data_IF_629115581243
#
_entry.id   IF_629115581243
#
_cell.length_a   1.000
_cell.length_b   1.000
_cell.length_c   1.000
_cell.angle_alpha   90.00
_cell.angle_beta   90.00
_cell.angle_gamma   90.00
#
_symmetry.space_group_name_H-M   'P 1'
#
loop_
_entity.id
_entity.type
_entity.pdbx_description
1 polymer ?
#
# COMPACT_ATOMS: atom_id res chain seq x y z
N UNK A 1 10.29 16.41 -25.52
CA UNK A 1 10.07 16.13 -24.32
C UNK A 1 10.70 16.84 -22.99
N UNK A 2 10.16 16.74 -22.06
CA UNK A 2 11.13 17.55 -20.44
C UNK A 2 11.13 16.72 -20.06
N UNK A 3 12.85 16.54 -20.01
CA UNK A 3 13.91 15.29 -19.70
C UNK A 3 13.56 15.51 -18.25
N UNK A 4 13.48 16.99 -17.35
CA UNK A 4 13.13 17.04 -15.79
C UNK A 4 12.44 18.27 -15.34
N UNK A 5 11.24 17.48 -14.82
CA UNK A 5 9.89 18.36 -14.77
C UNK A 5 10.61 19.26 -13.19
N UNK A 6 11.26 18.70 -12.37
CA UNK A 6 11.44 19.31 -11.56
C UNK A 6 12.54 21.56 -11.61
N UNK A 7 12.87 20.86 -13.18
CA UNK A 7 13.70 22.67 -13.23
C UNK A 7 12.17 23.66 -14.03
N UNK A 8 11.27 22.79 -14.20
CA UNK A 8 10.66 24.47 -14.17
C UNK A 8 10.13 25.38 -13.20
N UNK A 9 9.67 26.14 -13.60
CA UNK A 9 8.84 27.32 -12.37
C UNK A 9 7.91 26.48 -12.03
N UNK A 10 7.19 26.52 -10.24
CA UNK A 10 5.94 26.64 -10.07
C UNK A 10 5.45 27.35 -9.78
N UNK A 11 4.33 27.52 -10.06
CA UNK A 11 3.34 27.05 -10.72
C UNK A 11 3.32 27.08 -12.45
N UNK A 12 4.06 26.27 -12.97
CA UNK A 12 4.53 26.65 -14.95
C UNK A 12 3.94 25.47 -15.69
N UNK A 13 2.58 24.75 -15.27
CA UNK A 13 2.15 23.52 -16.17
C UNK A 13 2.02 23.77 -17.18
N UNK A 14 1.53 25.48 -17.27
CA UNK A 14 1.49 26.18 -18.62
C UNK A 14 2.26 26.02 -19.87
N UNK A 15 3.63 25.77 -19.57
CA UNK A 15 5.28 25.29 -20.37
C UNK A 15 4.72 24.28 -21.07
N UNK A 16 4.20 23.04 -20.53
CA UNK A 16 4.71 21.59 -21.27
C UNK A 16 3.58 21.23 -22.09
N UNK A 17 4.01 21.17 -23.15
CA UNK A 17 3.73 20.71 -24.56
C UNK A 17 2.77 19.25 -24.50
N UNK A 18 1.78 19.74 -24.26
CA UNK A 18 0.15 18.36 -24.21
C UNK A 18 -0.07 17.79 -25.33
N UNK A 19 0.73 17.73 -26.49
CA UNK A 19 0.41 17.86 -28.23
C UNK A 19 1.65 16.15 -27.98
N UNK A 20 2.41 16.38 -27.07
CA UNK A 20 3.50 15.07 -27.05
C UNK A 20 2.67 13.78 -26.59
N UNK A 21 1.80 13.76 -25.67
CA UNK A 21 0.66 13.12 -25.26
C UNK A 21 -0.47 12.85 -25.42
N UNK A 22 -0.65 11.58 -25.99
CA UNK A 22 -1.85 11.46 -26.96
C UNK A 22 -2.74 10.18 -26.42
N UNK A 23 -3.79 10.33 -25.59
CA UNK A 23 -4.83 9.49 -24.82
C UNK A 23 -4.92 8.39 -25.95
N UNK A 24 -4.69 7.22 -24.96
CA UNK A 24 -4.82 6.00 -26.05
C UNK A 24 -6.35 5.84 -26.04
N UNK A 25 -6.95 6.06 -27.14
CA UNK A 25 -8.51 5.67 -27.45
C UNK A 25 -8.91 6.83 -27.47
N UNK A 26 -9.19 8.21 -27.22
CA UNK A 26 -9.35 9.57 -27.71
C UNK A 26 -8.08 10.51 -28.63
N UNK A 27 -6.94 9.92 -28.90
CA UNK A 27 -6.12 10.87 -29.19
C UNK A 27 -5.85 12.17 -28.79
N UNK A 28 -6.40 12.68 -27.61
CA UNK A 28 -6.79 14.42 -26.86
C UNK A 28 -5.36 14.44 -26.68
N UNK A 29 -4.54 15.58 -26.13
CA UNK A 29 -3.59 15.51 -25.77
C UNK A 29 -3.95 15.59 -23.78
N UNK A 30 -2.93 14.52 -23.64
CA UNK A 30 -3.19 14.53 -21.95
C UNK A 30 -2.20 15.15 -21.38
N UNK A 31 -1.82 15.67 -19.69
CA UNK A 31 -1.21 15.76 -19.11
C UNK A 31 -1.18 14.82 -17.97
N UNK A 32 -0.50 14.08 -17.75
CA UNK A 32 -0.57 12.80 -16.41
C UNK A 32 0.26 14.36 -15.57
N UNK A 33 -0.14 14.49 -14.70
CA UNK A 33 0.47 15.79 -13.14
C UNK A 33 0.49 14.59 -12.38
N UNK A 34 1.73 13.75 -12.32
CA UNK A 34 2.46 12.95 -11.03
C UNK A 34 2.65 13.86 -10.23
N UNK A 35 2.72 13.52 -8.72
CA UNK A 35 2.86 14.25 -7.80
C UNK A 35 4.50 14.57 -7.35
N UNK A 36 4.95 15.49 -8.07
CA UNK A 36 6.57 15.28 -8.17
C UNK A 36 7.06 15.97 -6.57
N UNK A 37 8.19 15.69 -6.10
CA UNK A 37 8.79 16.36 -4.73
C UNK A 37 8.60 17.82 -4.54
N UNK A 38 8.74 19.03 -5.42
CA UNK A 38 8.49 19.80 -5.48
C UNK A 38 6.96 20.41 -5.54
N UNK A 39 5.96 19.89 -5.97
CA UNK A 39 4.53 19.58 -5.93
C UNK A 39 4.64 19.75 -4.24
N UNK A 40 4.96 18.54 -4.04
CA UNK A 40 4.32 18.26 -2.29
C UNK A 40 5.47 18.82 -1.62
N UNK A 41 6.63 19.89 -1.74
CA UNK A 41 7.01 20.57 -0.89
C UNK A 41 6.21 21.85 -0.91
N UNK A 42 5.16 22.04 -2.08
CA UNK A 42 4.47 23.60 -2.15
C UNK A 42 3.22 23.20 -1.72
N UNK A 43 2.68 22.37 -1.40
CA UNK A 43 1.59 21.99 -0.83
C UNK A 43 1.98 22.33 0.63
N UNK A 44 3.32 21.49 1.27
CA UNK A 44 3.46 21.64 2.41
C UNK A 44 3.98 23.19 2.95
N UNK A 45 4.35 23.99 2.44
CA UNK A 45 4.97 25.03 2.61
C UNK A 45 3.58 26.43 2.33
N UNK A 46 2.51 25.85 1.76
CA UNK A 46 1.44 26.21 1.90
C UNK A 46 0.57 26.41 3.32
N UNK A 47 0.50 24.72 3.60
CA UNK A 47 0.18 24.30 4.72
C UNK A 47 0.46 25.62 6.26
N UNK A 48 2.05 25.49 6.03
CA UNK A 48 2.82 25.68 7.19
C UNK A 48 2.10 27.14 6.88
N UNK A 49 2.35 27.57 5.89
CA UNK A 49 2.51 29.12 6.08
C UNK A 49 0.89 29.84 6.17
N UNK A 50 -0.13 28.83 5.72
CA UNK A 50 -1.67 29.44 6.68
C UNK A 50 -2.15 28.81 7.85
N UNK A 51 -1.02 27.97 8.43
CA UNK A 51 -1.48 27.46 9.72
C UNK A 51 -2.45 26.47 9.87
N UNK A 52 -2.54 26.35 8.62
CA UNK A 52 -3.82 25.08 8.93
C UNK A 52 -3.66 23.61 9.64
N UNK A 53 -4.53 23.57 10.11
CA UNK A 53 -3.69 22.49 11.46
C UNK A 53 -5.42 21.37 11.20
N UNK A 54 -4.38 20.26 9.74
CA UNK A 54 -5.28 18.99 9.66
C UNK A 54 -4.14 17.76 9.54
N UNK A 55 -4.42 16.67 10.00
CA UNK A 55 -3.72 15.58 10.04
C UNK A 55 -3.83 14.96 9.00
N UNK A 56 -3.53 14.16 7.59
CA UNK A 56 -3.14 13.71 6.27
C UNK A 56 -1.87 12.18 6.40
N UNK A 57 -2.55 11.61 5.50
CA UNK A 57 -2.05 10.31 4.98
C UNK A 57 -1.46 10.55 3.85
N UNK A 58 -0.45 9.62 2.92
CA UNK A 58 -0.16 9.38 1.28
C UNK A 58 0.32 8.06 1.28
N UNK A 59 0.29 7.74 0.09
CA UNK A 59 1.60 6.52 -0.58
C UNK A 59 2.30 7.43 -1.10
N UNK A 60 3.75 6.68 -1.27
CA UNK A 60 4.45 7.26 -2.24
C UNK A 60 5.48 6.41 -2.75
N UNK A 61 6.19 6.65 -3.74
CA UNK A 61 7.19 5.12 -4.21
C UNK A 61 8.67 5.44 -3.60
N UNK A 62 9.53 4.78 -3.09
CA UNK A 62 10.44 4.81 -2.54
C UNK A 62 11.85 5.47 -2.91
N UNK A 63 11.88 5.92 -4.22
CA UNK A 63 12.81 6.73 -5.00
C UNK A 63 12.17 7.89 -4.89
N UNK A 64 10.73 8.38 -4.93
CA UNK A 64 10.32 9.48 -5.05
C UNK A 64 10.49 10.34 -3.59
N UNK A 65 11.12 9.93 -2.56
CA UNK A 65 11.05 10.73 -1.82
C UNK A 65 12.43 11.26 -0.61
N UNK A 66 13.04 12.31 -0.44
CA UNK A 66 14.32 11.97 0.35
C UNK A 66 14.62 12.96 2.03
N UNK A 67 14.83 12.88 2.31
CA UNK A 67 15.46 13.16 4.10
C UNK A 67 14.32 14.37 4.30
N UNK A 68 14.75 15.39 3.91
CA UNK A 68 14.17 16.83 3.88
C UNK A 68 12.42 16.93 3.48
N UNK A 69 12.08 16.47 2.61
CA UNK A 69 11.05 16.27 2.30
C UNK A 69 10.17 15.77 2.66
N UNK A 70 10.45 14.59 3.75
CA UNK A 70 9.75 14.00 4.86
C UNK A 70 9.43 14.46 6.23
N UNK A 71 10.28 15.10 6.48
CA UNK A 71 10.75 16.31 7.54
C UNK A 71 9.80 17.46 7.20
N UNK A 72 9.59 17.93 6.25
CA UNK A 72 8.87 18.98 5.77
C UNK A 72 6.97 18.52 6.25
N UNK A 73 6.56 17.37 5.45
CA UNK A 73 5.72 16.44 5.26
C UNK A 73 5.66 16.37 6.76
N UNK A 74 5.82 15.71 7.83
CA UNK A 74 5.48 16.13 8.96
C UNK A 74 4.92 17.09 9.66
N UNK A 75 6.17 18.39 9.48
CA UNK A 75 5.46 19.93 10.17
C UNK A 75 4.12 20.25 9.02
N UNK A 76 3.76 19.64 8.29
CA UNK A 76 2.61 20.10 7.25
C UNK A 76 1.53 19.11 7.52
N UNK A 77 1.66 18.50 8.66
CA UNK A 77 0.95 17.55 9.29
C UNK A 77 0.56 15.98 8.85
N UNK A 78 1.48 15.69 8.22
CA UNK A 78 1.23 14.27 7.35
C UNK A 78 2.21 13.42 8.85
N UNK A 79 1.06 12.44 9.19
CA UNK A 79 1.45 11.50 10.28
C UNK A 79 2.29 10.03 9.79
N UNK A 80 1.69 9.34 8.46
CA UNK A 80 1.78 8.36 8.09
C UNK A 80 2.26 8.46 6.87
N UNK A 81 3.14 8.05 6.05
CA UNK A 81 3.67 7.27 4.74
C UNK A 81 3.26 5.87 3.97
N UNK A 82 2.31 5.43 3.24
CA UNK A 82 2.39 3.73 2.63
C UNK A 82 3.94 4.02 1.35
N UNK A 83 4.54 3.35 1.54
CA UNK A 83 5.40 2.59 0.38
C UNK A 83 5.36 1.20 -0.11
N UNK A 84 5.48 1.79 -1.88
CA UNK A 84 5.01 0.12 -2.63
C UNK A 84 6.29 0.11 -2.54
N UNK A 85 6.42 -1.36 -1.68
CA UNK A 85 7.90 -2.40 -1.39
C UNK A 85 8.32 -3.45 -2.35
N UNK A 86 6.87 -4.18 -2.22
CA UNK A 86 6.64 -4.94 -3.46
C UNK A 86 7.18 -6.06 -3.42
N UNK A 87 8.69 -6.64 -3.06
CA UNK A 87 8.98 -7.46 -3.03
C UNK A 87 10.51 -7.39 -1.69
N UNK A 88 10.83 -8.52 -1.27
CA UNK A 88 12.17 -8.48 -0.78
C UNK A 88 13.18 -8.92 -1.53
N UNK A 89 13.16 -9.07 -2.80
CA UNK A 89 13.94 -9.98 -3.90
C UNK A 89 14.07 -8.84 -4.69
N UNK A 90 15.32 -8.60 -5.06
CA UNK A 90 15.75 -7.84 -6.10
C UNK A 90 15.60 -8.14 -7.60
N UNK A 91 15.63 -9.56 -7.51
CA UNK A 91 15.29 -10.32 -9.17
C UNK A 91 13.78 -10.31 -9.11
N UNK A 92 13.24 -10.33 -8.39
CA UNK A 92 11.70 -10.28 -8.52
C UNK A 92 11.38 -8.70 -9.24
N UNK A 93 11.89 -7.77 -8.20
CA UNK A 93 11.43 -6.27 -8.39
C UNK A 93 11.95 -5.90 -9.70
N UNK A 94 13.60 -6.35 -10.06
CA UNK A 94 13.55 -5.93 -11.43
C UNK A 94 12.77 -6.53 -12.51
N UNK A 95 12.22 -8.19 -12.58
CA UNK A 95 11.72 -8.88 -13.64
C UNK A 95 9.95 -7.99 -13.60
N UNK A 96 9.33 -7.37 -12.25
CA UNK A 96 8.60 -6.69 -12.15
C UNK A 96 8.45 -5.60 -13.20
N UNK A 97 9.35 -5.07 -13.15
CA UNK A 97 9.63 -3.62 -13.75
C UNK A 97 9.49 -2.26 -12.68
N UNK A 98 9.96 -2.80 -11.72
CA UNK A 98 9.24 -1.76 -10.18
C UNK A 98 10.55 -0.83 -10.22
N UNK A 99 11.88 -0.79 -10.99
CA UNK A 99 12.81 -0.14 -11.00
C UNK A 99 12.90 0.99 -9.73
N UNK A 100 13.11 -0.17 -8.64
CA UNK A 100 14.10 0.69 -7.20
C UNK A 100 14.07 -0.46 -6.69
N UNK A 101 15.37 -0.22 -5.95
CA UNK A 101 16.43 -1.52 -5.02
C UNK A 101 15.80 -1.27 -3.56
N UNK A 102 16.15 -2.58 -2.90
CA UNK A 102 16.09 -2.88 -1.46
C UNK A 102 16.79 -2.12 -0.90
N UNK A 103 17.93 -1.61 -1.21
CA UNK A 103 18.20 -0.17 -0.41
C UNK A 103 17.60 1.13 -0.47
N UNK A 104 16.83 1.63 -1.36
CA UNK A 104 15.91 2.57 -1.57
C UNK A 104 15.21 2.23 -0.71
N UNK A 105 14.56 1.12 -0.56
CA UNK A 105 13.37 0.95 0.55
C UNK A 105 13.64 1.15 1.94
N UNK A 106 14.90 0.51 2.03
CA UNK A 106 15.85 0.77 3.26
C UNK A 106 15.79 2.00 4.01
N UNK A 107 16.29 2.94 3.24
CA UNK A 107 16.41 3.96 3.16
C UNK A 107 15.29 4.98 3.30
N UNK A 108 14.30 5.26 2.41
CA UNK A 108 12.92 5.53 2.36
C UNK A 108 12.68 5.95 3.77
N UNK A 109 12.33 4.27 4.34
CA UNK A 109 11.65 3.86 5.54
C UNK A 109 12.61 4.60 6.87
N UNK A 110 14.19 4.16 6.78
CA UNK A 110 14.53 4.76 7.81
C UNK A 110 14.03 6.46 7.98
N UNK A 111 14.72 6.99 6.85
CA UNK A 111 14.07 8.78 6.75
C UNK A 111 12.92 8.83 7.62
N UNK A 112 11.66 8.45 6.66
CA UNK A 112 10.44 8.66 7.24
C UNK A 112 10.31 8.23 9.10
N UNK A 113 11.22 7.22 9.21
CA UNK A 113 11.51 7.02 11.26
C UNK A 113 11.63 8.16 11.60
N UNK A 114 12.98 8.76 10.71
CA UNK A 114 13.84 9.50 11.55
C UNK A 114 12.85 11.25 11.57
N UNK A 115 12.11 11.07 10.58
CA UNK A 115 11.05 12.47 10.35
C UNK A 115 10.03 12.48 11.56
N UNK A 116 9.87 10.99 12.26
CA UNK A 116 8.84 10.78 13.65
C UNK A 116 7.43 10.48 12.36
N UNK A 117 7.48 10.18 11.21
CA UNK A 117 6.43 9.32 10.59
C UNK A 117 6.19 8.04 10.50
N UNK A 118 4.61 7.53 11.16
CA UNK A 118 4.51 5.97 10.57
C UNK A 118 4.55 5.85 9.12
N UNK A 119 4.91 4.60 8.99
CA UNK A 119 5.53 3.91 8.12
C UNK A 119 4.56 2.38 7.63
N UNK A 120 3.67 2.64 6.51
CA UNK A 120 2.80 1.30 5.82
C UNK A 120 3.74 0.49 5.01
N UNK A 121 4.17 -0.55 4.96
CA UNK A 121 4.68 -0.90 3.23
C UNK A 121 4.04 -2.40 3.16
N UNK A 122 3.77 -1.84 1.34
CA UNK A 122 2.91 -2.75 0.73
C UNK A 122 3.94 -3.65 -0.07
N UNK A 123 3.53 -4.94 0.39
CA UNK A 123 4.45 -5.87 -0.82
C UNK A 123 3.10 -6.78 -1.11
N UNK A 124 3.82 -7.31 -2.31
CA UNK A 124 2.88 -8.09 -3.19
C UNK A 124 3.74 -9.62 -2.97
N UNK A 125 2.76 -10.35 -2.75
CA UNK A 125 3.21 -12.71 -3.37
C UNK A 125 2.46 -12.74 -4.48
N UNK A 126 3.28 -13.81 -4.95
CA UNK A 126 2.66 -14.20 -6.21
C UNK A 126 2.83 -13.46 -7.62
N UNK A 127 3.83 -13.04 -7.27
CA UNK A 127 4.47 -12.15 -8.31
C UNK A 127 4.87 -12.63 -9.36
N UNK A 128 5.21 -12.81 -10.94
CA UNK A 128 5.73 -13.21 -11.73
C UNK A 128 6.79 -14.13 -11.53
N UNK A 129 6.97 -15.69 -11.67
CA UNK A 129 8.22 -16.36 -11.59
C UNK A 129 8.85 -16.46 -9.66
N UNK A 130 8.04 -15.87 -9.21
CA UNK A 130 8.03 -16.14 -7.29
C UNK A 130 8.15 -17.43 -6.90
N UNK A 131 8.45 -18.09 -5.80
CA UNK A 131 8.88 -19.45 -5.59
C UNK A 131 8.55 -19.33 -4.13
N UNK A 132 8.26 -20.02 -2.92
CA UNK A 132 8.30 -20.05 -1.65
C UNK A 132 9.61 -19.25 -0.93
N UNK A 133 10.82 -19.70 -1.61
CA UNK A 133 11.87 -19.00 -1.26
C UNK A 133 11.98 -17.22 -1.61
N UNK A 134 11.70 -17.07 -2.72
CA UNK A 134 11.70 -15.40 -2.79
C UNK A 134 10.81 -14.69 -2.40
N UNK A 135 9.38 -15.53 -1.75
CA UNK A 135 8.09 -15.10 -1.21
C UNK A 135 8.94 -14.97 0.49
N UNK A 136 9.63 -16.05 1.21
CA UNK A 136 10.18 -16.05 1.70
C UNK A 136 11.50 -15.14 2.48
N UNK A 137 12.12 -14.62 1.77
CA UNK A 137 13.06 -13.00 1.22
C UNK A 137 11.82 -11.83 1.61
N UNK A 138 11.10 -11.64 1.33
CA UNK A 138 10.05 -10.49 1.23
C UNK A 138 9.42 -10.35 2.70
N UNK A 139 9.16 -11.77 3.11
CA UNK A 139 8.64 -11.64 4.95
C UNK A 139 10.20 -11.04 5.45
N UNK A 140 11.28 -11.74 5.28
CA UNK A 140 12.30 -11.87 6.05
C UNK A 140 12.64 -10.13 5.54
N UNK A 141 12.83 -9.64 4.66
CA UNK A 141 12.86 -8.02 3.84
C UNK A 141 11.87 -7.29 5.02
N UNK A 142 10.50 -7.47 4.90
CA UNK A 142 9.60 -6.63 5.48
C UNK A 142 9.56 -6.53 6.82
N UNK A 143 9.94 -7.46 7.42
CA UNK A 143 10.69 -7.68 9.36
C UNK A 143 11.66 -6.95 9.78
N UNK A 144 13.08 -6.51 8.63
CA UNK A 144 14.28 -5.78 9.27
C UNK A 144 13.85 -4.41 8.63
N UNK A 145 12.53 -4.03 7.76
CA UNK A 145 12.54 -2.81 8.01
C UNK A 145 11.52 -2.07 9.16
N UNK A 146 11.46 -1.09 9.61
CA UNK A 146 10.86 -0.67 10.86
C UNK A 146 9.75 -0.46 10.60
N UNK A 147 8.84 -1.35 9.79
CA UNK A 147 7.67 -0.66 9.30
C UNK A 147 6.47 -0.63 10.87
N UNK A 148 5.55 0.12 10.86
CA UNK A 148 4.80 0.26 11.78
C UNK A 148 3.73 -0.76 11.18
N UNK A 149 3.15 -0.84 9.76
CA UNK A 149 2.08 -1.42 9.24
C UNK A 149 2.81 -2.48 7.93
N UNK A 150 2.14 -3.37 7.65
CA UNK A 150 2.32 -4.52 6.19
C UNK A 150 1.07 -4.66 5.82
N UNK A 151 1.04 -4.28 4.26
CA UNK A 151 -0.20 -4.98 3.79
C UNK A 151 0.63 -6.02 3.22
N UNK A 152 0.12 -7.34 2.99
CA UNK A 152 0.63 -8.66 2.03
C UNK A 152 -0.36 -8.46 1.08
N UNK A 153 -0.59 -8.50 -0.16
CA UNK A 153 -1.59 -8.49 -1.49
C UNK A 153 -1.06 -9.88 -2.52
N UNK A 154 -1.81 -10.09 -2.73
CA UNK A 154 -1.74 -11.17 -3.91
C UNK A 154 -1.45 -10.60 -5.02
N UNK A 155 -0.80 -11.26 -6.03
CA UNK A 155 -0.59 -10.45 -7.43
C UNK A 155 -2.00 -10.69 -7.95
N UNK A 156 -2.42 -9.82 -8.66
CA UNK A 156 -3.70 -9.91 -9.73
C UNK A 156 -3.20 -9.22 -11.18
N UNK A 157 -3.69 -10.42 -12.12
CA UNK A 157 -3.88 -10.11 -13.33
C UNK A 157 -4.88 -9.10 -13.73
N UNK A 158 -5.22 -7.82 -13.73
CA UNK A 158 -6.07 -7.08 -14.05
C UNK A 158 -5.80 -6.96 -15.79
N UNK A 159 -6.84 -7.35 -16.34
CA UNK A 159 -7.31 -7.14 -17.99
C UNK A 159 -6.30 -5.71 -18.51
N UNK A 160 -5.52 -5.84 -19.65
CA UNK A 160 -4.77 -4.97 -19.70
C UNK A 160 -3.14 -4.96 -19.42
N UNK A 161 -3.18 -5.16 -18.39
CA UNK A 161 -1.63 -5.07 -17.49
C UNK A 161 -0.93 -6.28 -18.01
N UNK A 162 0.21 -6.17 -18.10
CA UNK A 162 1.57 -6.70 -18.93
C UNK A 162 1.46 -8.27 -17.77
N UNK A 163 0.94 -7.93 -16.77
CA UNK A 163 0.95 -9.46 -15.87
C UNK A 163 -0.67 -10.19 -15.85
N UNK A 164 -1.45 -9.78 -16.86
CA UNK A 164 -2.25 -10.42 -17.83
C UNK A 164 -1.88 -10.89 -18.78
N UNK A 165 -1.43 -10.52 -19.51
CA UNK A 165 -1.25 -11.39 -20.96
C UNK A 165 0.06 -12.63 -20.72
N UNK A 166 1.19 -12.14 -19.77
CA UNK A 166 1.85 -12.98 -19.48
C UNK A 166 0.96 -14.56 -18.67
N UNK A 167 0.20 -14.19 -18.05
CA UNK A 167 -0.74 -15.24 -17.04
C UNK A 167 -1.73 -15.91 -18.25
N UNK A 168 -2.44 -14.91 -18.92
CA UNK A 168 -3.33 -15.39 -20.02
C UNK A 168 -2.59 -16.48 -21.32
N UNK A 169 -1.36 -15.83 -21.58
CA UNK A 169 0.08 -17.14 -22.49
C UNK A 169 0.17 -17.87 -21.91
N UNK A 170 0.52 -18.13 -20.61
CA UNK A 170 1.18 -19.58 -19.88
C UNK A 170 -0.23 -20.07 -18.94
N UNK A 171 -1.19 -19.84 -19.44
CA UNK A 171 -3.11 -20.28 -18.70
C UNK A 171 -2.47 -20.32 -17.10
N UNK A 172 -2.06 -19.17 -16.31
CA UNK A 172 -2.03 -19.10 -15.26
C UNK A 172 -3.31 -18.87 -14.43
N UNK A 173 -3.61 -18.21 -15.16
CA UNK A 173 -5.33 -17.96 -14.77
C UNK A 173 -6.42 -18.93 -14.49
N UNK A 174 -6.37 -19.32 -12.91
CA UNK A 174 -7.61 -20.18 -12.99
C UNK A 174 -8.57 -20.31 -12.38
N UNK A 175 -9.59 -19.36 -12.33
CA UNK A 175 -10.77 -19.18 -12.49
C UNK A 175 -11.59 -17.72 -13.38
N UNK A 176 -12.49 -17.82 -13.68
CA UNK A 176 -13.18 -16.79 -14.70
C UNK A 176 -13.77 -15.95 -13.95
N UNK A 177 -14.33 -15.90 -12.29
CA UNK A 177 -14.56 -15.25 -11.66
C UNK A 177 -13.79 -14.17 -11.64
N UNK A 178 -14.61 -13.12 -12.19
CA UNK A 178 -13.89 -11.84 -12.02
C UNK A 178 -14.14 -11.25 -10.55
N UNK A 179 -14.99 -11.78 -9.67
CA UNK A 179 -15.30 -11.46 -8.65
C UNK A 179 -14.07 -11.26 -7.41
N UNK A 180 -13.06 -12.44 -8.06
CA UNK A 180 -12.04 -13.08 -7.65
C UNK A 180 -10.47 -12.17 -7.70
N UNK A 181 -10.99 -11.52 -9.22
CA UNK A 181 -9.33 -10.33 -9.32
C UNK A 181 -9.47 -9.03 -8.36
N UNK A 182 -9.65 -9.63 -6.76
CA UNK A 182 -8.82 -8.87 -6.26
C UNK A 182 -7.75 -8.75 -4.92
N UNK A 183 -7.09 -8.19 -4.59
CA UNK A 183 -5.68 -8.05 -3.93
C UNK A 183 -5.64 -9.41 -2.75
N UNK A 184 -6.69 -9.66 -1.91
CA UNK A 184 -6.60 -10.75 -0.85
C UNK A 184 -6.91 -11.96 -1.71
N UNK A 185 -7.07 -12.69 -2.27
CA UNK A 185 -7.01 -13.51 -3.26
C UNK A 185 -6.29 -13.79 -4.45
N UNK A 186 -5.18 -14.95 -4.31
CA UNK A 186 -4.44 -15.40 -5.74
C UNK A 186 -5.62 -16.32 -7.06
N UNK A 187 -5.78 -15.66 -7.88
CA UNK A 187 -6.10 -16.16 -9.18
C UNK A 187 -4.92 -17.31 -9.92
N UNK A 188 -3.56 -17.25 -9.60
CA UNK A 188 -2.70 -17.37 -10.58
C UNK A 188 -1.91 -18.47 -10.28
N UNK A 189 -1.62 -19.70 -10.85
CA UNK A 189 -1.54 -21.02 -10.55
C UNK A 189 -0.17 -20.44 -11.85
N UNK A 190 0.83 -20.66 -11.22
CA UNK A 190 2.22 -20.83 -11.72
C UNK A 190 2.97 -22.08 -11.50
N UNK A 191 3.75 -22.04 -12.72
CA UNK A 191 4.50 -23.05 -12.69
C UNK A 191 5.59 -23.30 -11.73
N UNK A 192 5.69 -22.32 -10.76
CA UNK A 192 6.64 -22.54 -9.66
C UNK A 192 5.63 -23.31 -8.15
N UNK A 193 4.85 -21.90 -8.46
CA UNK A 193 3.74 -22.00 -6.57
C UNK A 193 2.57 -22.02 -7.57
N UNK A 194 1.38 -22.84 -6.84
CA UNK A 194 0.01 -22.58 -6.68
C UNK A 194 -0.60 -21.44 -5.96
N UNK A 195 -2.02 -20.98 -6.39
CA UNK A 195 -2.65 -20.11 -5.50
C UNK A 195 -2.94 -20.44 -4.19
N UNK A 196 -3.04 -21.60 -4.03
CA UNK A 196 -3.71 -22.15 -2.15
C UNK A 196 -2.34 -22.08 -1.57
N UNK A 197 -1.19 -22.17 -2.63
CA UNK A 197 0.30 -21.88 -1.68
C UNK A 197 0.49 -20.96 -1.62
N UNK A 198 0.54 -19.90 -2.25
CA UNK A 198 0.69 -18.07 -2.04
C UNK A 198 -0.39 -18.10 -1.01
N UNK A 199 -1.73 -18.18 -0.88
CA UNK A 199 -2.74 -18.12 0.27
C UNK A 199 -1.49 -18.25 1.31
N UNK A 200 -1.25 -19.95 1.69
CA UNK A 200 -0.92 -20.24 2.70
C UNK A 200 0.52 -19.18 3.13
N UNK A 201 1.21 -18.43 2.05
CA UNK A 201 2.64 -17.73 2.57
C UNK A 201 2.31 -16.43 2.86
N UNK A 202 1.13 -15.97 2.39
CA UNK A 202 0.28 -14.76 2.53
C UNK A 202 -0.07 -14.71 4.34
N UNK A 203 -0.80 -15.42 4.44
CA UNK A 203 -1.42 -16.04 6.06
C UNK A 203 0.23 -16.49 6.71
N UNK A 204 1.05 -16.76 6.20
CA UNK A 204 2.50 -16.78 7.12
C UNK A 204 3.36 -15.22 7.33
N UNK A 205 3.15 -14.76 6.07
CA UNK A 205 3.87 -13.52 6.11
C UNK A 205 3.20 -12.64 7.33
N UNK A 206 1.41 -12.68 7.12
CA UNK A 206 1.18 -11.88 8.59
C UNK A 206 1.53 -11.92 9.84
N UNK A 207 1.53 -13.30 9.42
CA UNK A 207 1.82 -13.93 10.96
C UNK A 207 3.20 -13.79 11.62
N UNK A 208 4.22 -13.85 10.65
CA UNK A 208 5.74 -13.26 11.11
C UNK A 208 6.12 -11.76 11.47
N UNK A 209 5.01 -11.16 10.56
CA UNK A 209 5.20 -10.05 10.97
C UNK A 209 4.46 -9.21 12.29
N UNK A 210 2.98 -9.87 12.59
CA UNK A 210 2.26 -8.96 13.90
C UNK A 210 2.45 -9.73 14.98
N UNK A 211 2.90 -10.84 14.91
CA UNK A 211 3.29 -11.91 16.24
C UNK A 211 4.84 -11.43 16.74
N UNK A 212 5.44 -10.24 16.39
CA UNK A 212 6.73 -10.39 16.91
C UNK A 212 6.45 -9.21 18.30
N UNK A 213 7.72 -9.27 19.14
CA UNK A 213 7.40 -9.14 20.08
C UNK A 213 7.57 -7.39 19.89
N UNK A 214 8.45 -7.09 19.38
CA UNK A 214 8.56 -5.51 18.55
C UNK A 214 7.48 -5.11 18.42
N UNK A 215 6.62 -5.68 17.69
CA UNK A 215 4.97 -4.94 17.17
C UNK A 215 3.93 -4.79 17.96
N UNK A 216 4.15 -5.69 19.20
CA UNK A 216 3.27 -5.80 20.62
C UNK A 216 3.67 -4.46 21.49
N UNK A 217 5.28 -4.33 21.97
CA UNK A 217 5.05 -3.17 22.36
C UNK A 217 4.62 -2.10 21.72
N UNK A 218 5.12 -2.24 20.79
CA UNK A 218 4.63 -0.61 19.68
C UNK A 218 3.22 -0.01 19.83
N UNK A 219 2.57 -1.10 19.48
CA UNK A 219 1.29 -0.99 19.62
C UNK A 219 0.74 -0.28 21.30
N UNK A 220 1.44 -0.90 22.31
CA UNK A 220 1.25 -0.85 23.71
C UNK A 220 1.76 0.99 24.19
N UNK A 221 3.22 0.85 23.65
CA UNK A 221 3.39 2.74 23.24
C UNK A 221 2.17 3.62 23.23
N UNK A 222 1.88 3.57 21.50
CA UNK A 222 0.82 4.39 21.32
C UNK A 222 -0.43 4.45 22.48
N UNK A 223 -0.65 3.57 23.21
CA UNK A 223 -1.85 3.65 23.78
C UNK A 223 -2.38 4.15 25.50
N UNK A 224 -2.57 5.30 24.89
CA UNK A 224 -2.17 6.55 26.30
C UNK A 224 -3.90 6.06 27.31
N UNK A 225 -4.65 5.32 27.10
CA UNK A 225 -5.58 4.67 27.52
C UNK A 225 -6.30 3.86 28.34
N UNK A 226 -6.29 2.88 29.52
CA UNK A 226 -6.90 1.45 29.55
C UNK A 226 -7.89 0.89 28.86
N UNK A 227 -9.05 1.94 28.40
CA UNK A 227 -10.05 2.07 27.63
C UNK A 227 -9.86 1.41 26.16
N UNK A 228 -8.92 2.65 25.88
CA UNK A 228 -8.29 1.86 24.33
C UNK A 228 -7.45 0.95 24.54
N UNK A 229 -7.14 0.19 25.44
CA UNK A 229 -6.39 -0.89 25.92
C UNK A 229 -7.01 -2.17 25.51
N UNK A 230 -8.35 -2.12 25.68
CA UNK A 230 -9.36 -3.30 26.26
C UNK A 230 -9.65 -3.36 24.63
N UNK A 231 -10.42 -2.40 24.73
CA UNK A 231 -10.63 -2.59 22.26
C UNK A 231 -9.42 -3.40 21.79
N UNK A 232 -8.34 -2.33 21.59
CA UNK A 232 -7.09 -2.89 21.07
C UNK A 232 -6.95 -4.26 21.21
N UNK A 233 -6.82 -4.64 22.25
CA UNK A 233 -6.61 -6.46 22.66
C UNK A 233 -7.38 -7.57 22.06
N UNK A 234 -8.92 -6.99 22.00
CA UNK A 234 -10.12 -7.15 21.60
C UNK A 234 -9.74 -7.78 19.37
N UNK A 235 -9.43 -6.58 19.69
CA UNK A 235 -8.86 -6.32 18.21
C UNK A 235 -7.45 -6.99 17.59
N UNK A 236 -6.68 -6.88 18.64
CA UNK A 236 -5.40 -7.98 18.39
C UNK A 236 -5.48 -9.63 18.30
N UNK A 237 -6.51 -9.96 19.49
CA UNK A 237 -7.36 -11.22 19.61
C UNK A 237 -7.93 -11.90 18.54
N UNK A 238 -8.55 -10.76 17.68
CA UNK A 238 -9.89 -10.98 16.50
C UNK A 238 -8.48 -11.24 15.45
N UNK A 239 -7.48 -10.27 15.65
CA UNK A 239 -6.96 -10.67 14.21
C UNK A 239 -5.76 -11.40 14.54
N UNK A 240 -5.39 -11.80 15.57
CA UNK A 240 -4.51 -13.16 15.61
C UNK A 240 -5.69 -14.53 15.50
N UNK A 241 -6.53 -14.73 16.17
CA UNK A 241 -7.65 -15.78 15.64
C UNK A 241 -7.96 -15.54 14.05
N UNK A 242 -7.69 -14.75 13.57
CA UNK A 242 -8.10 -14.70 11.89
C UNK A 242 -6.56 -15.14 11.65
N UNK A 243 -5.38 -14.77 11.90
CA UNK A 243 -4.17 -15.12 11.34
C UNK A 243 -4.28 -17.30 11.73
N UNK A 244 -4.28 -17.44 12.35
CA UNK A 244 -4.00 -18.51 12.89
C UNK A 244 -5.21 -19.43 12.59
N UNK A 245 -6.67 -18.61 12.48
CA UNK A 245 -7.72 -19.65 12.01
C UNK A 245 -7.65 -20.24 10.57
N UNK A 246 -7.32 -21.15 10.06
CA UNK A 246 -7.05 -21.69 8.70
C UNK A 246 -8.90 -21.93 8.28
N UNK A 247 -9.74 -22.10 8.58
CA UNK A 247 -10.59 -22.83 8.68
C UNK A 247 -11.97 -21.43 7.79
N UNK A 248 -11.95 -20.23 7.85
CA UNK A 248 -12.14 -19.16 7.53
C UNK A 248 -12.06 -18.29 6.89
N UNK A 249 -11.58 -18.67 5.60
CA UNK A 249 -11.31 -18.27 4.18
C UNK A 249 -11.90 -19.61 3.16
N UNK A 250 -12.78 -20.27 3.66
CA UNK A 250 -13.53 -20.98 2.92
C UNK A 250 -14.44 -20.08 2.34
N UNK A 251 -14.41 -19.22 1.44
CA UNK A 251 -15.66 -17.92 0.64
C UNK A 251 -16.58 -19.14 -0.30
N UNK A 252 -17.75 -19.36 0.50
CA UNK A 252 -19.22 -19.36 0.06
C UNK A 252 -19.57 -17.86 -0.62
N UNK A 253 -19.98 -17.98 -1.74
CA UNK A 253 -20.76 -16.52 -1.75
C UNK A 253 -21.98 -17.41 -2.36
N UNK A 254 -22.79 -16.26 -0.96
CA UNK A 254 -24.53 -16.83 -1.11
C UNK A 254 -24.99 -17.01 0.12
N UNK A 255 -23.85 -17.45 1.47
CA UNK A 255 -24.67 -16.84 2.77
C UNK A 255 -23.84 -15.68 3.64
N UNK A 256 -25.54 -15.20 4.07
CA UNK A 256 -25.41 -13.79 4.78
C UNK A 256 -24.12 -14.39 6.26
N UNK A 257 -22.98 -14.46 6.23
CA UNK A 257 -22.14 -15.09 7.49
C UNK A 257 -21.19 -13.85 7.54
N UNK A 258 -21.92 -12.49 8.39
CA UNK A 258 -20.85 -11.59 8.59
C UNK A 258 -19.28 -11.37 8.27
N UNK A 259 -18.97 -10.38 7.37
CA UNK A 259 -17.84 -10.35 7.24
C UNK A 259 -17.37 -10.01 9.14
N UNK A 260 -15.72 -10.46 9.27
CA UNK A 260 -15.38 -10.37 10.58
C UNK A 260 -15.27 -8.86 10.82
N UNK A 261 -14.97 -8.11 12.14
CA UNK A 261 -15.18 -6.66 11.79
C UNK A 261 -13.86 -6.25 11.51
N UNK A 262 -12.58 -6.86 11.22
CA UNK A 262 -11.35 -6.49 10.97
C UNK A 262 -11.66 -6.18 9.53
N UNK A 263 -12.43 -7.06 8.42
CA UNK A 263 -12.75 -6.87 7.16
C UNK A 263 -13.09 -5.14 6.85
N UNK A 264 -14.18 -4.60 8.04
CA UNK A 264 -14.14 -3.50 8.43
C UNK A 264 -13.74 -2.44 8.98
N UNK A 265 -12.33 -2.74 9.29
CA UNK A 265 -11.05 -1.95 9.92
C UNK A 265 -10.31 -1.92 8.02
N UNK A 266 -9.83 -3.17 8.23
CA UNK A 266 -9.27 -2.82 6.90
C UNK A 266 -9.95 -2.22 5.34
N UNK A 267 -11.37 -2.24 5.21
CA UNK A 267 -12.02 -1.57 4.21
C UNK A 267 -11.95 -0.15 4.67
N UNK A 268 -12.26 -0.10 6.21
CA UNK A 268 -11.92 1.49 6.38
C UNK A 268 -10.71 2.12 6.88
N UNK A 269 -9.51 1.23 6.64
CA UNK A 269 -8.21 1.82 6.29
C UNK A 269 -7.74 2.10 4.92
N UNK A 270 -8.73 1.62 4.20
CA UNK A 270 -9.03 1.95 2.73
C UNK A 270 -10.09 3.33 2.69
N UNK A 271 -9.87 4.30 3.49
CA UNK A 271 -11.03 5.53 3.11
C UNK A 271 -11.78 5.60 3.60
N UNK A 272 -12.63 6.34 4.28
CA UNK A 272 -14.09 6.50 4.78
C UNK A 272 -14.89 5.43 6.19
N UNK A 273 -14.47 6.12 6.97
CA UNK A 273 -15.09 6.48 7.93
C UNK A 273 -15.72 7.54 9.02
N UNK A 274 -14.76 8.42 8.80
CA UNK A 274 -14.10 9.88 9.16
C UNK A 274 -15.19 10.84 8.89
N UNK A 275 -16.21 10.60 7.64
CA UNK A 275 -17.30 11.16 7.07
C UNK A 275 -18.27 11.44 7.31
N UNK A 276 -18.99 10.40 8.23
CA UNK A 276 -20.57 10.31 8.26
C UNK A 276 -20.44 10.80 9.59
N UNK A 277 -19.69 11.63 10.05
CA UNK A 277 -20.29 12.45 11.76
C UNK A 277 -20.66 13.84 10.65
N UNK A 278 -20.95 14.92 9.94
CA UNK A 278 -21.82 16.01 10.02
C UNK A 278 -22.55 15.87 10.22
N UNK A 279 -23.38 16.55 11.36
CA UNK A 279 -24.61 16.21 11.88
C UNK A 279 -25.87 16.93 10.52
N UNK A 280 -26.56 16.52 10.81
CA UNK A 280 -27.90 17.11 9.41
C UNK A 280 -27.64 18.64 10.22
N UNK A 281 -27.43 19.67 9.53
CA UNK A 281 -27.76 20.80 9.47
C UNK A 281 -28.89 20.92 8.33
N UNK A 282 -30.02 22.06 8.37
CA UNK A 282 -31.33 21.54 7.39
C UNK A 282 -30.88 22.39 6.74
N UNK A 283 -30.90 21.88 5.84
CA UNK A 283 -31.49 22.80 4.07
C UNK A 283 -31.66 24.32 4.66
N UNK A 284 -30.95 25.25 4.46
CA UNK A 284 -32.12 27.12 4.41
C UNK A 284 -32.09 27.22 2.84
N UNK A 285 -33.18 27.23 2.21
CA UNK A 285 -33.47 28.13 0.80
C UNK A 285 -32.25 28.17 0.24
#
# INVERSE_FOLDING_TARGET
PIENLDELPYPSWHLVDTGCYPMPLSGEPFLMVATSKRFVKGVCDEIIATKRKFRWVCNSRVDSVNKALLYLMKEAGCWMIGYGIESGNQGILDMAGKGTTLKQAENAVKWAKEASLEVTGHLIVGLPYEDEKTINQTIKFAKQLELDYAQFYCAVPFPGSQLYNIAKENRWINTSDWRMFEQNYSVLDTEKISAKKIMKLRRKAYRKFYIRPKMFFRLFSKVSSVNKLVNLSRTAVDFISWVIDSRKEGYEWGSRKKTPLIGRILKGVSVLSSLLKMKKQPYVR
#
